data_IF_409517563003
#
_entry.id   IF_409517563003
#
_cell.length_a   1.000
_cell.length_b   1.000
_cell.length_c   1.000
_cell.angle_alpha   90.00
_cell.angle_beta   90.00
_cell.angle_gamma   90.00
#
_symmetry.space_group_name_H-M   'P 1'
#
loop_
_entity.id
_entity.type
_entity.pdbx_description
1 polymer ?
#
# COMPACT_ATOMS: atom_id res chain seq x y z
N UNK A 1 6.33 -18.06 36.99
CA UNK A 1 6.50 -18.24 36.20
C UNK A 1 5.86 -17.71 34.61
N UNK A 2 5.07 -17.06 34.95
CA UNK A 2 4.28 -16.27 33.59
C UNK A 2 4.98 -15.12 32.73
N UNK A 3 5.57 -14.77 33.88
CA UNK A 3 6.54 -13.29 33.15
C UNK A 3 8.01 -13.81 32.02
N UNK A 4 8.57 -15.33 32.63
CA UNK A 4 9.82 -15.50 32.10
C UNK A 4 9.01 -16.27 30.52
N UNK A 5 7.96 -17.00 30.76
CA UNK A 5 7.45 -17.82 29.74
C UNK A 5 6.76 -16.31 28.57
N UNK A 6 5.70 -15.17 29.29
CA UNK A 6 5.71 -14.08 28.12
C UNK A 6 6.89 -13.39 27.26
N UNK A 7 8.33 -13.66 28.33
CA UNK A 7 9.66 -13.07 27.92
C UNK A 7 10.50 -13.78 26.77
N UNK A 8 9.85 -15.01 27.00
CA UNK A 8 10.38 -16.11 25.78
C UNK A 8 9.68 -16.62 24.92
N UNK A 9 8.31 -16.38 24.69
CA UNK A 9 7.69 -16.00 23.73
C UNK A 9 7.87 -14.43 22.57
N UNK A 10 7.94 -13.47 23.10
CA UNK A 10 8.08 -12.06 22.79
C UNK A 10 9.66 -12.56 22.00
N UNK A 11 10.48 -12.69 22.54
CA UNK A 11 11.98 -13.45 22.00
C UNK A 11 11.81 -14.38 21.04
N UNK A 12 11.10 -15.35 21.03
CA UNK A 12 10.97 -15.84 19.98
C UNK A 12 10.22 -15.10 18.71
N UNK A 13 9.49 -14.59 18.75
CA UNK A 13 8.69 -13.59 17.85
C UNK A 13 9.34 -12.17 17.24
N UNK A 14 10.80 -11.79 17.99
CA UNK A 14 11.17 -11.37 17.60
C UNK A 14 12.50 -11.72 16.76
N UNK A 15 12.91 -12.82 17.44
CA UNK A 15 13.74 -13.72 15.70
C UNK A 15 13.03 -13.88 15.06
N UNK A 16 11.91 -14.42 14.71
CA UNK A 16 10.58 -14.40 13.81
C UNK A 16 10.99 -13.31 12.65
N UNK A 17 10.35 -12.38 13.74
CA UNK A 17 10.46 -10.97 12.82
C UNK A 17 11.96 -10.31 12.08
N UNK A 18 12.85 -11.16 12.89
CA UNK A 18 13.97 -10.75 12.33
C UNK A 18 14.75 -11.38 11.00
N UNK A 19 14.36 -12.78 10.95
CA UNK A 19 14.29 -13.92 10.03
C UNK A 19 13.42 -13.46 8.92
N UNK A 20 12.64 -12.86 8.99
CA UNK A 20 11.23 -12.71 8.24
C UNK A 20 11.74 -11.54 7.25
N UNK A 21 12.79 -10.42 8.03
CA UNK A 21 13.17 -9.29 7.14
C UNK A 21 14.48 -9.49 6.29
N UNK A 22 15.07 -10.10 6.94
CA UNK A 22 16.49 -10.96 6.71
C UNK A 22 16.21 -11.73 4.84
N UNK A 23 15.33 -12.63 5.09
CA UNK A 23 14.87 -13.27 3.74
C UNK A 23 14.27 -12.28 2.82
N UNK A 24 13.16 -10.93 3.40
CA UNK A 24 12.97 -10.23 2.54
C UNK A 24 13.75 -8.90 1.88
N UNK A 25 15.33 -8.95 2.29
CA UNK A 25 16.14 -8.67 1.77
C UNK A 25 16.89 -8.94 0.41
N UNK A 26 16.67 -10.55 0.92
CA UNK A 26 17.49 -11.86 0.05
C UNK A 26 16.90 -11.80 -1.56
N UNK A 27 15.72 -11.19 -1.19
CA UNK A 27 14.42 -11.66 -2.28
C UNK A 27 14.50 -10.05 -2.86
N UNK A 28 14.68 -9.09 -2.44
CA UNK A 28 15.28 -7.92 -3.23
C UNK A 28 16.24 -7.74 -3.39
N UNK A 29 17.25 -8.15 -3.32
CA UNK A 29 18.77 -8.37 -3.90
C UNK A 29 18.47 -9.37 -5.40
N UNK A 30 18.17 -10.24 -5.70
CA UNK A 30 18.00 -11.34 -6.78
C UNK A 30 17.35 -10.46 -7.73
N UNK A 31 17.56 -10.94 -9.26
CA UNK A 31 17.38 -10.48 -10.84
C UNK A 31 15.94 -10.13 -11.31
N UNK A 32 14.88 -9.87 -9.97
CA UNK A 32 13.57 -9.37 -9.70
C UNK A 32 12.97 -8.10 -8.93
N UNK A 33 14.31 -7.92 -7.99
CA UNK A 33 13.70 -7.51 -6.94
C UNK A 33 14.06 -6.01 -7.17
N UNK A 34 14.09 -5.32 -7.75
CA UNK A 34 14.32 -3.55 -8.02
C UNK A 34 12.27 -3.77 -8.63
N UNK A 35 11.51 -4.39 -8.90
CA UNK A 35 9.82 -4.58 -9.25
C UNK A 35 9.40 -4.41 -7.74
N UNK A 36 10.19 -5.46 -6.80
CA UNK A 36 9.50 -5.64 -5.53
C UNK A 36 9.64 -4.04 -4.69
N UNK A 37 10.99 -3.96 -5.20
CA UNK A 37 11.02 -2.62 -4.28
C UNK A 37 10.55 -1.74 -4.93
N UNK A 38 10.41 -1.01 -5.65
CA UNK A 38 9.36 -0.01 -6.74
C UNK A 38 8.30 -0.44 -6.01
N UNK A 39 7.30 -1.55 -5.79
CA UNK A 39 5.86 -1.83 -5.53
C UNK A 39 6.17 -1.35 -3.89
N UNK A 40 6.84 -1.65 -3.16
CA UNK A 40 7.22 -1.28 -1.34
C UNK A 40 7.22 0.00 -1.52
N UNK A 41 8.17 0.86 -1.85
CA UNK A 41 7.98 2.38 -2.43
C UNK A 41 6.78 2.73 -2.66
N UNK A 42 6.19 2.29 -3.69
CA UNK A 42 5.06 2.72 -3.92
C UNK A 42 3.73 2.37 -2.78
N UNK A 43 3.97 2.00 -2.13
CA UNK A 43 2.81 1.29 -1.07
C UNK A 43 3.04 2.09 0.42
N UNK A 44 4.50 2.77 0.47
CA UNK A 44 4.87 3.75 1.61
C UNK A 44 4.21 5.05 1.47
N UNK A 45 4.35 5.75 0.47
CA UNK A 45 4.08 6.73 -0.52
C UNK A 45 2.46 6.96 -0.02
N UNK A 46 2.17 6.01 -0.78
CA UNK A 46 0.45 5.84 -0.22
C UNK A 46 -0.03 6.03 1.24
N UNK A 47 1.17 5.39 1.88
CA UNK A 47 0.52 4.82 3.02
C UNK A 47 0.35 6.06 3.84
N UNK A 48 1.17 7.17 3.41
CA UNK A 48 1.87 8.48 3.93
C UNK A 48 0.67 10.04 3.42
N UNK A 49 0.12 8.92 2.46
CA UNK A 49 -0.74 10.77 1.53
C UNK A 49 -2.67 10.45 1.94
N UNK A 50 -2.64 11.20 2.67
CA UNK A 50 -4.05 11.48 3.08
C UNK A 50 -5.29 10.78 1.90
N UNK A 51 -4.79 11.55 0.85
CA UNK A 51 -5.38 11.06 -0.37
C UNK A 51 -5.10 10.35 -1.26
N UNK A 52 -4.81 9.48 -1.93
CA UNK A 52 -4.19 8.08 -2.36
C UNK A 52 -4.13 8.22 -3.76
N UNK A 53 -5.91 8.68 -4.36
CA UNK A 53 -6.15 9.01 -5.49
C UNK A 53 -6.72 10.38 -5.72
N UNK A 54 -6.62 11.03 -6.70
CA UNK A 54 -7.35 12.36 -6.75
C UNK A 54 -7.62 11.91 -8.48
N UNK A 55 -9.38 11.83 -7.91
CA UNK A 55 -10.55 11.30 -8.99
C UNK A 55 -10.90 12.89 -9.25
N UNK A 56 -10.42 13.40 -10.06
CA UNK A 56 -10.50 14.91 -10.72
C UNK A 56 -11.40 14.66 -11.99
N UNK A 57 -12.42 14.52 -12.15
CA UNK A 57 -13.53 14.17 -13.27
C UNK A 57 -14.23 15.42 -13.51
N UNK A 58 -14.27 15.95 -14.76
CA UNK A 58 -15.15 16.90 -14.98
C UNK A 58 -16.19 16.88 -15.96
N UNK A 59 -17.40 17.44 -15.51
CA UNK A 59 -18.46 17.26 -16.55
C UNK A 59 -18.19 18.17 -17.53
N UNK A 60 -19.09 17.99 -19.04
CA UNK A 60 -19.13 18.67 -19.52
C UNK A 60 -19.09 20.73 -20.02
N UNK A 61 -19.40 21.01 -18.95
CA UNK A 61 -19.39 21.97 -18.57
C UNK A 61 -17.52 22.92 -18.01
N UNK A 62 -17.01 22.02 -17.80
CA UNK A 62 -15.42 21.76 -17.27
C UNK A 62 -15.63 21.95 -15.78
N UNK A 63 -16.78 21.94 -15.21
CA UNK A 63 -16.68 21.81 -13.67
C UNK A 63 -16.32 20.64 -12.73
N UNK A 64 -15.65 20.75 -12.04
CA UNK A 64 -14.79 19.83 -11.02
C UNK A 64 -15.82 19.00 -10.56
N UNK A 65 -16.24 17.46 -10.60
CA UNK A 65 -17.18 16.91 -9.97
C UNK A 65 -16.75 16.05 -8.60
N UNK A 66 -17.11 16.49 -7.92
CA UNK A 66 -16.67 15.98 -6.11
C UNK A 66 -17.92 14.77 -5.89
N UNK A 67 -19.12 14.60 -6.41
CA UNK A 67 -19.80 13.33 -6.04
C UNK A 67 -19.64 12.17 -6.58
N UNK A 68 -19.44 11.04 -5.64
CA UNK A 68 -19.25 9.45 -6.81
C UNK A 68 -19.95 8.95 -7.57
N UNK A 69 -21.00 9.18 -7.64
CA UNK A 69 -22.23 8.33 -8.04
C UNK A 69 -22.20 9.72 -9.59
N UNK A 70 -21.96 10.59 -9.29
CA UNK A 70 -21.67 11.89 -10.56
C UNK A 70 -20.68 11.59 -11.38
N UNK A 71 -19.72 11.42 -10.94
CA UNK A 71 -18.48 10.71 -11.59
C UNK A 71 -18.41 9.41 -11.87
N UNK A 72 -19.18 8.27 -11.48
CA UNK A 72 -19.43 7.18 -12.03
C UNK A 72 -20.26 7.58 -13.07
N UNK A 73 -21.41 8.28 -13.40
CA UNK A 73 -22.14 8.21 -14.28
C UNK A 73 -21.51 8.90 -15.39
N UNK A 74 -21.00 9.98 -15.38
CA UNK A 74 -20.05 10.46 -16.45
C UNK A 74 -18.93 9.46 -17.27
N UNK A 75 -18.29 9.08 -16.53
CA UNK A 75 -17.62 7.58 -16.68
C UNK A 75 -18.26 6.86 -17.58
N UNK A 76 -19.68 6.15 -17.41
CA UNK A 76 -20.39 5.54 -18.12
C UNK A 76 -20.14 6.57 -20.03
N UNK A 77 -20.37 7.88 -19.82
CA UNK A 77 -20.85 8.23 -20.28
C UNK A 77 -19.74 8.64 -21.51
N UNK A 78 -18.71 8.55 -21.14
CA UNK A 78 -17.44 8.70 -21.77
C UNK A 78 -17.05 7.29 -22.30
N UNK A 79 -17.49 6.32 -21.61
CA UNK A 79 -16.87 5.11 -22.57
C UNK A 79 -17.99 3.77 -22.57
N UNK A 80 -19.02 4.47 -22.94
CA UNK A 80 -20.44 4.32 -24.13
C UNK A 80 -19.89 5.17 -25.69
#
# INVERSE_FOLDING_TARGET
MEPYKMRKKNAKRALAKAKAIEEAYEEIEKKNGERQMLRIAKARDRASKDITSIRQMKDTSGVVLREDDKIRSRWKEYFH
#
